data_IF_859221147145
#
_entry.id   IF_859221147145
#
_cell.length_a   1.000
_cell.length_b   1.000
_cell.length_c   1.000
_cell.angle_alpha   90.00
_cell.angle_beta   90.00
_cell.angle_gamma   90.00
#
_symmetry.space_group_name_H-M   'P 1'
#
loop_
_entity.id
_entity.type
_entity.pdbx_description
1 polymer ?
#
# COMPACT_ATOMS: atom_id res chain seq x y z
N UNK A 1 1.97 -15.44 13.79
CA UNK A 1 1.45 -15.09 12.05
C UNK A 1 2.52 -14.90 11.45
N UNK A 2 3.05 -14.69 9.91
CA UNK A 2 3.63 -14.47 9.31
C UNK A 2 3.09 -13.40 8.48
N UNK A 3 4.16 -12.56 8.15
CA UNK A 3 3.72 -11.12 7.23
C UNK A 3 3.60 -11.90 5.95
N UNK A 4 2.33 -11.59 4.93
CA UNK A 4 2.01 -12.23 3.73
C UNK A 4 1.36 -10.85 3.55
N UNK A 5 2.11 -11.21 1.85
CA UNK A 5 1.83 -10.25 0.95
C UNK A 5 1.07 -10.44 -0.26
N UNK A 6 0.03 -10.06 -0.03
CA UNK A 6 -0.91 -10.71 -1.60
C UNK A 6 -0.51 -9.81 -2.67
N UNK A 7 -0.77 -10.28 -3.58
CA UNK A 7 -0.65 -8.85 -4.86
C UNK A 7 -1.68 -9.84 -6.03
N UNK A 8 -2.06 -8.97 -6.94
CA UNK A 8 -2.89 -9.62 -8.26
C UNK A 8 -2.37 -8.70 -9.66
N UNK A 9 -2.99 -8.80 -10.49
CA UNK A 9 -2.65 -8.18 -11.94
C UNK A 9 -4.31 -8.06 -11.85
N UNK A 10 -4.94 -7.20 -12.57
CA UNK A 10 -6.40 -6.90 -12.46
C UNK A 10 -7.00 -6.94 -14.19
N UNK A 11 -5.85 -7.05 -14.88
CA UNK A 11 -6.63 -6.97 -16.36
C UNK A 11 -7.54 -8.27 -16.78
N UNK A 12 -7.68 -9.02 -16.13
CA UNK A 12 -9.14 -10.42 -16.19
C UNK A 12 -10.32 -9.95 -15.79
N UNK A 13 -9.96 -8.89 -14.81
CA UNK A 13 -11.16 -8.22 -14.31
C UNK A 13 -12.16 -7.11 -15.31
N UNK A 14 -11.52 -7.07 -16.14
CA UNK A 14 -12.29 -5.87 -17.14
C UNK A 14 -12.66 -6.65 -18.38
N UNK A 15 -13.01 -7.81 -17.96
CA UNK A 15 -14.19 -8.69 -19.20
C UNK A 15 -15.19 -8.62 -17.31
N UNK A 16 -16.41 -8.32 -18.14
CA UNK A 16 -17.61 -8.04 -17.43
C UNK A 16 -18.25 -9.23 -16.69
N UNK A 17 -18.13 -10.56 -17.46
CA UNK A 17 -18.55 -11.68 -16.99
C UNK A 17 -17.87 -12.42 -15.59
N UNK A 18 -16.74 -12.03 -15.78
CA UNK A 18 -15.40 -12.27 -14.64
C UNK A 18 -15.76 -11.23 -13.62
N UNK A 19 -16.02 -10.05 -14.00
CA UNK A 19 -15.81 -9.30 -12.74
C UNK A 19 -17.55 -9.00 -12.18
N UNK A 20 -18.40 -9.76 -12.92
CA UNK A 20 -19.59 -9.91 -12.13
C UNK A 20 -19.57 -11.41 -11.74
N UNK A 21 -18.83 -12.02 -11.96
CA UNK A 21 -19.03 -12.95 -10.86
C UNK A 21 -18.08 -13.06 -9.72
N UNK A 22 -16.98 -12.55 -10.06
CA UNK A 22 -16.15 -11.96 -8.38
C UNK A 22 -16.62 -11.12 -7.67
N UNK A 23 -17.43 -9.69 -8.23
CA UNK A 23 -18.55 -9.11 -7.61
C UNK A 23 -19.59 -9.94 -6.42
N UNK A 24 -20.17 -10.76 -6.96
CA UNK A 24 -20.86 -11.43 -6.12
C UNK A 24 -20.41 -12.25 -4.71
N UNK A 25 -19.25 -12.38 -5.01
CA UNK A 25 -18.41 -13.18 -4.10
C UNK A 25 -18.12 -12.58 -2.60
N UNK A 26 -18.44 -10.97 -3.21
CA UNK A 26 -17.71 -9.93 -1.95
C UNK A 26 -19.07 -9.51 -1.16
N UNK A 27 -18.48 -9.28 0.36
CA UNK A 27 -19.90 -8.71 1.04
C UNK A 27 -20.49 -7.13 0.74
N UNK A 28 -21.53 -7.00 1.34
CA UNK A 28 -22.43 -6.00 0.76
C UNK A 28 -21.71 -4.76 1.04
N UNK A 29 -20.70 -4.09 2.03
CA UNK A 29 -20.02 -2.87 2.36
C UNK A 29 -19.36 -2.90 1.40
N UNK A 30 -18.69 -3.60 0.47
CA UNK A 30 -17.41 -3.32 -0.87
C UNK A 30 -18.06 -3.68 -1.89
N UNK A 31 -19.75 -4.14 -2.18
CA UNK A 31 -20.32 -3.62 -3.19
C UNK A 31 -20.64 -2.67 -3.21
N UNK A 32 -21.06 -2.08 -1.93
CA UNK A 32 -21.51 -0.60 -2.04
C UNK A 32 -20.44 0.26 -2.40
N UNK A 33 -19.36 0.12 -1.80
CA UNK A 33 -18.25 1.36 -1.75
C UNK A 33 -17.63 1.02 -3.59
N UNK A 34 -17.77 0.28 -4.25
CA UNK A 34 -17.06 -0.27 -5.86
C UNK A 34 -18.80 0.17 -6.48
N UNK A 35 -20.26 0.26 -6.10
CA UNK A 35 -21.24 0.94 -7.19
C UNK A 35 -21.05 2.68 -6.99
N UNK A 36 -20.08 3.18 -6.36
CA UNK A 36 -20.28 4.54 -6.04
C UNK A 36 -18.91 4.73 -7.17
N UNK A 37 -18.18 4.27 -7.41
CA UNK A 37 -17.56 4.51 -8.35
C UNK A 37 -17.62 4.25 -10.05
N UNK A 38 -17.42 5.30 -10.17
CA UNK A 38 -17.88 5.69 -11.84
C UNK A 38 -17.17 5.44 -12.96
N UNK A 39 -15.60 5.48 -13.06
CA UNK A 39 -14.89 5.33 -13.92
C UNK A 39 -14.41 3.30 -13.77
N UNK A 40 -14.62 2.63 -14.74
CA UNK A 40 -14.30 1.01 -14.90
C UNK A 40 -13.30 0.65 -14.10
N UNK A 41 -11.91 1.23 -14.34
CA UNK A 41 -10.41 0.69 -13.89
C UNK A 41 -10.33 0.96 -12.43
N UNK A 42 -11.21 1.84 -11.69
CA UNK A 42 -11.34 2.08 -9.94
C UNK A 42 -12.38 1.15 -9.54
N UNK A 43 -13.60 0.56 -10.40
CA UNK A 43 -14.39 -0.77 -9.87
C UNK A 43 -13.43 -1.90 -9.83
N UNK A 44 -12.68 -1.82 -11.06
CA UNK A 44 -11.41 -3.07 -10.82
C UNK A 44 -10.70 -2.89 -9.93
N UNK A 45 -9.91 -2.09 -9.61
CA UNK A 45 -8.92 -1.66 -8.68
C UNK A 45 -9.73 -2.20 -7.05
N UNK A 46 -10.61 -1.36 -7.59
CA UNK A 46 -12.07 -1.78 -6.04
C UNK A 46 -11.73 -3.48 -5.51
N UNK A 47 -12.22 -3.97 -6.85
CA UNK A 47 -12.96 -5.34 -6.70
C UNK A 47 -11.30 -6.45 -6.00
N UNK A 48 -10.74 -6.24 -7.11
CA UNK A 48 -9.41 -6.71 -6.97
C UNK A 48 -8.88 -6.79 -5.49
N UNK A 49 -8.53 -5.51 -5.28
CA UNK A 49 -8.30 -5.06 -3.44
C UNK A 49 -9.77 -5.92 -2.82
N UNK A 50 -10.63 -6.23 -2.49
CA UNK A 50 -11.52 -6.72 -2.00
C UNK A 50 -11.02 -7.66 -2.04
N UNK A 51 -10.71 -8.47 -3.19
CA UNK A 51 -10.56 -10.35 -3.59
C UNK A 51 -9.53 -10.24 -2.50
N UNK A 52 -8.10 -9.63 -2.70
CA UNK A 52 -6.99 -10.21 -1.79
C UNK A 52 -7.53 -9.94 -0.56
N UNK A 53 -7.84 -9.12 0.34
CA UNK A 53 -8.57 -9.32 1.67
C UNK A 53 -9.28 -10.00 1.80
N UNK A 54 -10.46 -10.09 0.66
CA UNK A 54 -10.84 -11.73 1.41
C UNK A 54 -10.03 -12.74 1.32
N UNK A 55 -9.21 -13.53 0.29
CA UNK A 55 -8.26 -14.28 0.33
C UNK A 55 -7.42 -14.48 1.21
N UNK A 56 -7.03 -12.99 1.91
CA UNK A 56 -6.05 -12.55 2.97
C UNK A 56 -7.07 -13.31 4.59
N UNK A 57 -8.33 -13.10 4.47
CA UNK A 57 -8.74 -13.25 5.43
C UNK A 57 -8.93 -15.01 5.53
N UNK A 58 -9.17 -15.71 4.33
CA UNK A 58 -9.24 -16.79 4.78
C UNK A 58 -7.76 -17.61 4.70
N UNK A 59 -7.03 -17.44 4.32
CA UNK A 59 -6.23 -17.60 5.11
C UNK A 59 -5.37 -17.95 6.18
N UNK A 60 -5.34 -16.81 6.88
CA UNK A 60 -5.40 -16.29 8.49
C UNK A 60 -6.19 -17.07 8.84
N UNK A 61 -7.48 -17.80 8.37
CA UNK A 61 -8.58 -18.32 9.54
C UNK A 61 -9.55 -17.18 10.08
N UNK A 62 -9.21 -16.30 9.34
CA UNK A 62 -10.74 -15.31 10.00
C UNK A 62 -11.68 -15.53 10.09
N UNK A 63 -12.87 -15.76 10.79
CA UNK A 63 -14.07 -15.87 10.57
C UNK A 63 -15.63 -14.65 9.98
N UNK A 64 -15.91 -15.20 8.98
CA UNK A 64 -16.82 -14.55 8.45
C UNK A 64 -15.95 -14.08 7.33
N UNK A 65 -17.12 -13.48 6.19
CA UNK A 65 -16.38 -13.24 4.64
C UNK A 65 -15.64 -12.14 4.81
N UNK A 66 -15.06 -11.30 5.97
CA UNK A 66 -14.43 -10.50 5.68
C UNK A 66 -13.77 -9.77 7.10
N UNK A 67 -13.97 -10.73 8.66
CA UNK A 67 -13.97 -10.16 9.82
C UNK A 67 -14.71 -8.59 9.69
N UNK A 68 -15.68 -8.37 10.60
CA UNK A 68 -16.27 -6.89 10.93
C UNK A 68 -15.44 -5.83 10.44
N UNK A 69 -15.04 -5.73 9.96
CA UNK A 69 -14.35 -4.14 9.19
C UNK A 69 -14.65 -3.35 10.48
N UNK A 70 -14.34 -2.35 11.17
CA UNK A 70 -14.36 -1.10 11.71
C UNK A 70 -13.60 -0.36 11.61
N UNK A 71 -13.71 1.14 11.92
CA UNK A 71 -12.81 2.09 10.81
C UNK A 71 -12.35 2.65 12.42
N UNK A 72 -11.15 3.08 12.18
CA UNK A 72 -10.51 4.08 13.25
C UNK A 72 -10.79 5.37 13.21
N UNK A 73 -10.40 5.95 13.92
CA UNK A 73 -10.34 7.57 14.18
C UNK A 73 -10.49 8.80 12.59
N UNK A 74 -8.82 8.01 11.80
CA UNK A 74 -8.96 8.48 10.67
C UNK A 74 -9.45 7.82 9.10
N UNK A 75 -10.14 6.88 9.58
CA UNK A 75 -11.11 6.14 8.19
C UNK A 75 -9.82 4.92 8.25
N UNK A 76 -8.65 4.62 8.67
CA UNK A 76 -7.93 3.14 8.92
C UNK A 76 -8.99 1.91 8.86
N UNK A 77 -9.48 1.43 8.10
CA UNK A 77 -9.76 -0.32 8.67
C UNK A 77 -8.98 -0.93 9.46
N UNK A 78 -9.94 -1.64 10.35
CA UNK A 78 -8.90 -3.05 10.77
C UNK A 78 -10.14 -3.73 11.61
N UNK A 79 -9.60 -5.08 12.17
CA UNK A 79 -10.47 -6.11 12.40
C UNK A 79 -10.80 -6.25 13.93
N UNK A 80 -11.98 -5.35 13.99
CA UNK A 80 -12.52 -5.41 15.51
C UNK A 80 -12.31 -6.60 16.07
N UNK A 81 -12.77 -8.12 15.71
CA UNK A 81 -12.74 -9.30 16.36
C UNK A 81 -11.58 -9.81 16.74
N UNK A 82 -10.02 -9.12 15.52
CA UNK A 82 -9.07 -10.28 16.06
C UNK A 82 -7.83 -8.48 16.27
N UNK A 83 -7.66 -8.16 17.07
CA UNK A 83 -7.03 -6.47 16.82
C UNK A 83 -5.45 -6.94 16.70
N UNK A 84 -5.36 -8.14 17.01
CA UNK A 84 -3.84 -8.68 16.82
C UNK A 84 -3.18 -8.93 15.31
N UNK A 85 -4.30 -8.71 14.29
CA UNK A 85 -4.36 -8.81 13.11
C UNK A 85 -4.65 -7.84 12.53
N UNK A 86 -3.66 -7.21 11.50
CA UNK A 86 -3.37 -6.07 10.82
C UNK A 86 -3.33 -6.70 9.81
N UNK A 87 -3.69 -5.20 8.59
CA UNK A 87 -3.93 -5.64 7.15
C UNK A 87 -3.83 -3.99 6.46
N UNK A 88 -3.53 -3.89 5.78
CA UNK A 88 -3.14 -2.61 4.28
C UNK A 88 -3.37 -2.86 3.10
N UNK A 89 -4.14 -2.36 2.39
CA UNK A 89 -4.76 -2.42 1.22
C UNK A 89 -3.83 -1.35 0.15
N UNK A 90 -3.73 -1.48 -0.86
CA UNK A 90 -3.62 -0.48 -2.21
C UNK A 90 -3.61 -0.76 -3.33
N UNK A 91 -3.76 -0.01 -4.79
CA UNK A 91 -4.34 -0.58 -5.47
C UNK A 91 -3.58 0.59 -6.86
N UNK A 92 -2.90 0.59 -7.87
CA UNK A 92 -2.78 1.16 -8.94
C UNK A 92 -2.44 0.71 -10.45
N UNK A 93 -2.87 1.44 -11.29
CA UNK A 93 -3.36 1.03 -12.53
C UNK A 93 -3.75 -0.64 -12.88
N UNK A 94 -3.12 -1.56 -13.01
CA UNK A 94 -3.21 -2.88 -12.95
C UNK A 94 -2.93 -3.70 -11.96
N UNK A 95 -2.47 -3.06 -10.79
CA UNK A 95 -2.51 -4.27 -9.86
C UNK A 95 -3.18 -3.81 -8.46
N UNK A 96 -3.23 -4.74 -7.94
CA UNK A 96 -3.50 -4.59 -6.51
C UNK A 96 -3.06 -5.11 -5.23
N UNK A 97 -2.68 -4.68 -3.75
CA UNK A 97 -1.84 -5.29 -3.17
C UNK A 97 -2.51 -5.39 -1.63
N UNK A 98 -2.18 -6.47 -1.21
CA UNK A 98 -2.85 -6.58 0.41
C UNK A 98 -1.62 -7.44 1.33
N UNK A 99 -1.28 -6.40 1.87
CA UNK A 99 -0.46 -7.02 3.78
C UNK A 99 -1.33 -7.24 4.44
N UNK A 100 -1.26 -8.57 5.30
CA UNK A 100 -1.07 -9.19 6.26
C UNK A 100 -0.02 -9.07 7.48
N UNK A 101 -0.34 -9.05 9.06
CA UNK A 101 1.11 -8.48 9.42
C UNK A 101 0.11 -8.77 11.37
N UNK A 102 1.28 -9.21 11.61
CA UNK A 102 0.97 -9.38 13.56
C UNK A 102 1.16 -8.25 14.47
N UNK A 103 1.49 -7.11 13.82
CA UNK A 103 2.00 -5.72 13.86
C UNK A 103 1.45 -4.30 12.77
N UNK A 104 0.88 -3.49 13.25
CA UNK A 104 0.32 -2.39 12.62
C UNK A 104 1.76 -2.41 11.40
N UNK A 105 1.01 -2.34 9.99
CA UNK A 105 1.17 -2.53 8.78
C UNK A 105 0.34 -1.19 7.90
N UNK A 106 1.34 -1.02 6.53
CA UNK A 106 1.19 -0.50 5.46
C UNK A 106 1.94 -0.54 4.51
N UNK A 107 1.02 -0.50 3.43
CA UNK A 107 1.63 -1.13 1.98
C UNK A 107 1.11 -0.40 0.78
N UNK A 108 1.97 0.49 -0.23
CA UNK A 108 1.42 1.25 -1.06
C UNK A 108 2.27 0.88 -2.66
N UNK A 109 1.45 0.86 -3.93
CA UNK A 109 1.64 0.49 -4.86
C UNK A 109 1.34 1.62 -5.90
N UNK A 110 2.52 2.12 -6.83
CA UNK A 110 2.08 3.18 -7.65
C UNK A 110 2.53 2.55 -9.05
N UNK A 111 1.83 3.47 -9.88
CA UNK A 111 2.96 3.03 -11.34
C UNK A 111 3.70 4.22 -11.56
N UNK A 112 4.94 4.01 -12.20
CA UNK A 112 5.81 5.12 -12.38
C UNK A 112 5.12 6.15 -13.12
N UNK A 113 4.74 7.76 -12.61
CA UNK A 113 4.29 8.66 -13.72
C UNK A 113 5.28 9.68 -13.70
N UNK A 114 5.36 10.21 -14.61
CA UNK A 114 6.34 11.50 -14.62
C UNK A 114 6.51 12.72 -13.49
N UNK A 115 7.57 13.04 -12.82
CA UNK A 115 8.00 13.87 -11.87
C UNK A 115 6.85 14.61 -11.55
N UNK A 116 6.29 15.09 -10.80
CA UNK A 116 5.48 16.00 -10.19
C UNK A 116 6.53 17.30 -8.76
N UNK A 117 7.05 18.04 -9.73
CA UNK A 117 7.97 18.73 -9.10
C UNK A 117 6.52 19.99 -7.88
N UNK A 118 5.77 20.64 -8.17
CA UNK A 118 4.78 21.06 -7.23
C UNK A 118 4.16 20.04 -6.20
N UNK A 119 4.17 18.75 -6.32
CA UNK A 119 3.50 17.63 -5.21
C UNK A 119 4.90 17.35 -4.51
N UNK A 120 6.31 17.17 -5.34
CA UNK A 120 7.28 17.07 -4.33
C UNK A 120 7.95 17.99 -3.61
N UNK A 121 7.35 19.10 -3.74
CA UNK A 121 7.89 20.58 -2.76
C UNK A 121 6.68 20.48 -1.63
N UNK A 122 5.70 19.83 -1.92
CA UNK A 122 4.55 19.70 -0.78
C UNK A 122 5.03 18.84 0.01
N UNK A 123 5.17 17.64 -0.38
CA UNK A 123 4.87 15.96 0.56
C UNK A 123 6.29 15.82 0.89
N UNK A 124 7.40 16.06 0.45
CA UNK A 124 8.79 15.61 0.84
C UNK A 124 9.65 16.59 1.60
N UNK A 125 10.34 16.26 2.06
CA UNK A 125 11.23 17.09 3.13
C UNK A 125 12.56 17.57 2.21
N UNK A 126 13.24 18.64 2.48
CA UNK A 126 14.11 20.00 1.68
C UNK A 126 15.09 18.28 1.30
N UNK A 127 16.06 17.83 2.20
CA UNK A 127 16.82 16.16 1.86
C UNK A 127 16.04 15.98 0.48
N UNK A 128 15.30 15.20 1.24
CA UNK A 128 14.07 14.08 0.02
C UNK A 128 14.49 15.26 -0.98
N UNK A 129 13.93 16.27 -1.27
CA UNK A 129 13.82 17.13 -2.46
C UNK A 129 15.01 17.12 -3.31
N UNK A 130 16.34 17.09 -2.61
CA UNK A 130 17.68 17.38 -3.05
C UNK A 130 18.06 16.28 -3.63
N UNK A 131 17.64 15.05 -2.72
CA UNK A 131 18.13 13.42 -3.55
C UNK A 131 17.13 13.42 -4.73
N UNK A 132 15.89 13.90 -5.02
CA UNK A 132 14.98 13.89 -6.37
C UNK A 132 15.47 14.77 -7.54
N UNK A 133 15.76 15.96 -7.13
CA UNK A 133 16.77 16.52 -8.17
C UNK A 133 17.75 15.73 -8.86
N UNK A 134 18.74 15.24 -7.66
CA UNK A 134 19.98 14.68 -8.19
C UNK A 134 19.50 13.35 -9.11
N UNK A 135 18.77 12.83 -8.99
CA UNK A 135 17.91 11.58 -9.23
C UNK A 135 17.43 12.00 -10.75
N UNK A 136 16.16 13.02 -10.86
CA UNK A 136 15.85 13.68 -11.73
C UNK A 136 17.51 14.06 -12.82
N UNK A 137 18.46 14.59 -12.66
CA UNK A 137 19.28 15.27 -13.51
C UNK A 137 20.21 14.17 -13.72
N UNK A 138 19.64 12.73 -12.94
CA UNK A 138 20.12 11.41 -14.06
C UNK A 138 19.52 10.26 -14.63
N UNK A 139 18.10 10.98 -15.09
CA UNK A 139 17.88 10.98 -15.87
C UNK A 139 16.10 9.52 -15.08
N UNK A 140 16.17 9.30 -14.16
CA UNK A 140 15.87 8.70 -13.04
C UNK A 140 14.64 9.34 -12.43
N UNK A 141 14.19 10.38 -12.34
CA UNK A 141 13.29 11.02 -11.27
C UNK A 141 12.17 10.56 -11.13
N UNK A 142 11.29 9.72 -12.61
CA UNK A 142 9.97 9.66 -11.98
C UNK A 142 9.91 8.39 -11.49
N UNK A 143 10.84 7.04 -11.48
CA UNK A 143 11.02 6.35 -10.52
C UNK A 143 11.39 6.58 -9.18
N UNK A 144 12.41 7.52 -8.93
CA UNK A 144 13.26 7.95 -7.31
C UNK A 144 12.28 8.72 -7.03
N UNK A 145 10.91 9.58 -7.80
CA UNK A 145 9.46 10.06 -7.06
C UNK A 145 8.71 9.06 -6.57
N UNK A 146 8.33 7.94 -7.57
CA UNK A 146 7.59 7.12 -7.44
C UNK A 146 8.08 5.88 -6.11
N UNK A 147 9.20 5.96 -6.11
CA UNK A 147 9.47 4.86 -4.76
C UNK A 147 9.99 5.90 -3.60
N UNK A 148 10.13 7.18 -3.31
CA UNK A 148 9.62 8.22 -2.54
C UNK A 148 8.17 8.49 -1.72
N UNK A 149 7.60 8.24 -2.82
CA UNK A 149 6.01 8.33 -2.56
C UNK A 149 5.59 7.20 -2.10
N UNK A 150 6.37 5.92 -2.18
CA UNK A 150 5.00 4.62 -1.75
C UNK A 150 5.76 4.05 -0.65
N UNK A 151 7.27 4.57 -0.49
CA UNK A 151 7.62 4.58 1.34
C UNK A 151 6.87 5.56 1.94
N UNK A 152 6.72 6.70 1.77
CA UNK A 152 6.00 7.64 2.45
C UNK A 152 4.46 7.33 3.15
N UNK A 153 3.70 6.98 1.70
CA UNK A 153 2.66 6.22 1.72
C UNK A 153 1.91 5.13 2.54
N UNK A 154 2.89 3.81 2.43
CA UNK A 154 3.05 3.02 3.64
C UNK A 154 3.31 3.37 4.60
N UNK A 155 4.32 4.62 4.85
CA UNK A 155 4.86 4.68 6.17
C UNK A 155 3.04 5.46 7.23
N UNK A 156 2.26 6.31 6.36
CA UNK A 156 1.15 6.79 6.42
C UNK A 156 0.19 6.07 6.97
N UNK A 157 -0.17 4.99 6.02
CA UNK A 157 -1.06 4.01 6.38
C UNK A 157 -0.81 3.08 7.50
N UNK A 158 0.85 2.91 8.25
CA UNK A 158 1.05 2.70 9.32
C UNK A 158 0.27 3.24 10.59
N UNK A 159 0.43 4.46 10.14
CA UNK A 159 0.51 5.46 11.39
C UNK A 159 -1.35 5.66 11.15
N UNK A 160 -2.00 5.18 10.10
CA UNK A 160 -3.60 5.39 10.51
C UNK A 160 -4.25 6.49 10.19
N UNK A 161 -3.42 7.83 10.24
CA UNK A 161 -3.70 9.61 10.03
C UNK A 161 -3.34 9.73 8.61
N UNK A 162 -3.40 9.16 7.83
CA UNK A 162 -3.24 9.66 6.59
C UNK A 162 -2.44 11.06 6.42
N UNK A 163 -3.03 11.72 5.51
CA UNK A 163 -2.56 13.16 5.66
C UNK A 163 -2.75 14.66 6.77
N UNK A 164 -3.25 13.79 7.49
CA UNK A 164 -3.86 14.29 8.83
C UNK A 164 -2.54 14.16 9.75
N UNK A 165 -1.51 13.56 9.39
CA UNK A 165 0.00 13.27 9.96
C UNK A 165 0.98 14.56 8.59
N UNK A 166 1.30 15.34 9.67
CA UNK A 166 2.70 16.29 8.78
C UNK A 166 3.73 15.54 8.13
N UNK A 167 3.37 14.87 6.92
CA UNK A 167 3.90 14.35 6.00
C UNK A 167 5.27 14.77 5.76
N UNK A 168 5.84 16.08 6.03
CA UNK A 168 6.76 16.45 5.96
C UNK A 168 7.91 16.37 7.45
N UNK A 169 7.42 15.73 8.56
CA UNK A 169 8.29 15.37 9.41
C UNK A 169 9.04 13.87 9.48
N UNK A 170 8.15 13.36 8.03
CA UNK A 170 8.51 11.71 8.37
C UNK A 170 9.94 11.68 6.66
N UNK A 171 11.00 11.90 6.21
CA UNK A 171 11.82 11.72 6.02
C UNK A 171 12.03 10.52 5.05
N UNK A 172 13.11 10.12 4.16
CA UNK A 172 13.62 9.21 4.05
C UNK A 172 15.35 9.11 3.94
N UNK A 173 16.21 8.77 4.22
CA UNK A 173 17.63 8.57 3.65
C UNK A 173 18.43 7.44 3.03
N UNK A 174 18.51 7.26 2.25
CA UNK A 174 19.37 6.16 1.30
C UNK A 174 20.52 6.00 1.34
N UNK A 175 21.43 6.86 2.27
CA UNK A 175 22.72 6.75 2.44
C UNK A 175 23.76 5.68 2.39
N UNK A 176 22.79 4.17 2.86
CA UNK A 176 23.48 2.76 3.05
C UNK A 176 22.53 2.11 2.14
N UNK A 177 21.87 2.60 0.83
CA UNK A 177 21.37 1.80 -0.31
C UNK A 177 19.69 1.35 0.12
N UNK A 178 19.70 1.43 1.12
CA UNK A 178 18.04 0.82 1.72
C UNK A 178 17.44 2.09 2.02
N UNK A 179 16.38 2.44 2.39
CA UNK A 179 15.76 3.24 3.09
C UNK A 179 15.85 3.62 4.67
N UNK A 180 16.02 4.61 5.12
CA UNK A 180 15.91 4.74 6.17
C UNK A 180 14.94 5.67 7.07
N UNK A 181 13.51 5.66 7.52
CA UNK A 181 12.69 6.62 8.11
C UNK A 181 13.44 7.59 8.85
N UNK A 182 13.52 8.92 8.99
CA UNK A 182 13.50 9.75 9.52
C UNK A 182 12.26 10.60 10.13
N UNK A 183 12.12 10.49 11.44
CA UNK A 183 11.35 11.37 11.67
C UNK A 183 11.94 12.64 12.46
N UNK A 184 11.46 13.76 12.06
CA UNK A 184 12.22 15.23 12.69
C UNK A 184 13.62 15.41 12.72
N UNK A 185 14.03 14.40 11.27
CA UNK A 185 15.73 14.67 11.02
C UNK A 185 16.37 13.65 11.84
N UNK A 186 15.76 12.84 12.63
CA UNK A 186 16.36 11.45 12.93
C UNK A 186 16.21 10.32 12.73
N UNK A 187 17.03 9.09 12.65
CA UNK A 187 16.39 7.46 12.99
C UNK A 187 15.46 7.24 13.53
N UNK A 188 14.64 6.56 13.17
CA UNK A 188 12.93 6.33 13.27
C UNK A 188 13.48 4.23 13.43
N UNK A 189 14.10 3.61 14.00
CA UNK A 189 14.13 2.30 13.89
C UNK A 189 12.74 1.53 14.12
N UNK A 190 11.67 1.87 14.51
CA UNK A 190 11.07 1.28 15.24
C UNK A 190 9.62 0.28 13.74
N UNK A 191 9.96 0.93 12.44
CA UNK A 191 9.73 0.83 11.25
C UNK A 191 10.69 -0.10 10.42
N UNK A 192 10.29 -1.01 10.10
CA UNK A 192 10.87 -2.12 8.71
C UNK A 192 10.26 -1.88 7.74
N UNK A 193 11.13 -1.35 6.72
CA UNK A 193 10.58 -1.18 4.84
C UNK A 193 10.70 -2.60 3.82
N UNK A 194 9.82 -2.79 3.01
CA UNK A 194 10.69 -3.27 1.83
C UNK A 194 10.04 -2.89 0.66
N UNK A 195 10.95 -2.91 0.22
CA UNK A 195 10.55 -2.72 -1.28
C UNK A 195 10.41 -3.93 -2.71
N UNK A 196 9.23 -3.59 -2.70
CA UNK A 196 9.06 -5.36 -4.17
C UNK A 196 9.02 -4.51 -5.25
N UNK A 197 9.34 -4.98 -6.50
CA UNK A 197 8.46 -4.54 -7.83
C UNK A 197 8.19 -6.08 -8.14
N UNK A 198 6.37 -5.96 -8.79
CA UNK A 198 6.22 -6.88 -9.49
C UNK A 198 6.73 -6.93 -11.11
N UNK A 199 6.63 -5.42 -11.56
CA UNK A 199 6.30 -4.79 -12.88
C UNK A 199 7.72 -3.88 -12.85
N UNK A 200 8.49 -3.18 -13.94
CA UNK A 200 9.26 -2.49 -13.98
C UNK A 200 8.52 -0.91 -13.94
N UNK A 201 7.55 -0.81 -14.03
CA UNK A 201 6.00 0.31 -14.68
C UNK A 201 5.99 0.39 -13.45
N UNK A 202 5.69 -0.21 -12.11
CA UNK A 202 5.79 -0.61 -10.88
C UNK A 202 6.60 -0.01 -9.57
N UNK A 203 6.62 0.75 -8.58
CA UNK A 203 7.10 0.72 -7.25
C UNK A 203 6.21 0.52 -6.05
N UNK A 204 6.04 -0.79 -5.27
CA UNK A 204 5.36 -1.15 -4.26
C UNK A 204 6.41 -1.03 -2.81
N UNK A 205 5.58 -0.94 -1.85
CA UNK A 205 6.86 -0.74 -0.51
C UNK A 205 5.76 -1.46 0.63
N UNK A 206 6.07 -1.98 1.55
CA UNK A 206 5.39 -2.50 2.44
C UNK A 206 6.34 -1.62 4.11
N UNK A 207 5.66 -1.32 4.48
CA UNK A 207 6.01 -0.95 6.03
C UNK A 207 5.49 -1.51 7.37
N UNK A 208 6.13 -2.05 8.18
CA UNK A 208 5.89 -2.63 9.37
C UNK A 208 6.58 -2.27 10.66
N UNK A 209 5.43 -2.01 11.35
CA UNK A 209 5.79 -1.19 13.02
C UNK A 209 6.36 -2.62 13.91
N UNK A 210 7.76 -2.57 13.30
CA UNK A 210 8.23 -3.75 14.11
C UNK A 210 10.06 -3.49 13.10
N UNK A 211 10.85 -3.14 14.27
CA UNK A 211 12.06 -2.79 14.45
C UNK A 211 12.71 -4.10 13.34
N UNK A 212 12.33 -5.51 13.58
CA UNK A 212 13.83 -6.37 13.13
C UNK A 212 12.34 -7.18 12.17
N UNK A 213 11.56 -6.60 11.45
CA UNK A 213 10.49 -7.52 10.59
C UNK A 213 11.34 -8.51 9.49
N UNK A 214 10.95 -9.39 9.48
CA UNK A 214 11.10 -10.30 8.53
C UNK A 214 10.54 -9.56 6.63
N UNK A 215 11.08 -10.01 6.11
CA UNK A 215 10.74 -9.83 4.40
C UNK A 215 9.14 -10.17 4.48
N UNK A 216 8.16 -9.69 4.20
CA UNK A 216 7.07 -10.46 3.49
C UNK A 216 7.01 -11.43 2.72
N UNK A 217 6.42 -12.93 3.01
CA UNK A 217 6.33 -13.78 2.00
C UNK A 217 5.31 -13.49 1.08
N UNK A 218 5.97 -13.59 -0.24
CA UNK A 218 4.64 -13.05 -1.58
C UNK A 218 4.02 -13.80 -2.07
N UNK A 219 2.27 -14.07 -1.78
CA UNK A 219 1.74 -14.41 -2.77
C UNK A 219 0.83 -13.94 -4.15
N UNK A 220 1.08 -14.48 -5.07
CA UNK A 220 0.33 -14.29 -6.49
C UNK A 220 -1.12 -14.85 -5.91
N UNK A 221 -2.22 -13.81 -6.74
CA UNK A 221 -3.75 -14.24 -6.67
C UNK A 221 -3.98 -13.91 -8.14
N UNK A 222 -4.55 -15.10 -8.57
CA UNK A 222 -4.97 -14.78 -10.37
C UNK A 222 -6.53 -14.90 -10.15
N UNK A 223 -6.55 -14.84 -11.19
CA UNK A 223 -7.92 -14.10 -10.61
C UNK A 223 -8.45 -15.00 -12.35
#
# INVERSE_FOLDING_TARGET
>A
MKTLLYYAELTALHDEELFRQYYQTLPEYRKKKIDKLKPEGERCRSLGAGLLLKRACEDAGIPGKDGHLSLGEYGKPFFAACPEIHFSLSHSGEYAVCVMAPCETGCDIETVKPFREAVAKRVFTGEEYLWLSAEKNAGRGDEAFCRLWTLKESFLKVTGKGFSFPVQEAGFSFAEGYPVLLLHGLPEPSCSFFELQFSPEYRCAVCLQSRNAMQPEVIQVRF
#
